data_IF_287358717621
#
_entry.id   IF_287358717621
#
_cell.length_a   1.000
_cell.length_b   1.000
_cell.length_c   1.000
_cell.angle_alpha   90.00
_cell.angle_beta   90.00
_cell.angle_gamma   90.00
#
_symmetry.space_group_name_H-M   'P 1'
#
loop_
_entity.id
_entity.type
_entity.pdbx_description
1 polymer ?
#
# COMPACT_ATOMS: atom_id res chain seq x y z
N UNK A 1 19.00 -5.06 -6.36
CA UNK A 1 17.15 -4.70 -5.90
C UNK A 1 17.29 -5.31 -4.88
N UNK A 2 16.84 -4.49 -3.99
CA UNK A 2 16.21 -5.50 -2.32
C UNK A 2 14.89 -5.72 -2.55
N UNK A 3 14.30 -6.67 -2.39
CA UNK A 3 13.21 -7.15 -2.47
C UNK A 3 12.30 -6.46 -1.28
N UNK A 4 10.84 -5.95 -1.69
CA UNK A 4 9.81 -4.86 -0.61
C UNK A 4 9.88 -6.13 0.56
N UNK A 5 9.79 -7.32 0.52
CA UNK A 5 9.68 -8.17 1.92
C UNK A 5 10.93 -8.01 3.33
N UNK A 6 12.15 -7.59 2.26
CA UNK A 6 13.43 -7.50 3.36
C UNK A 6 13.33 -6.27 3.93
N UNK A 7 12.33 -5.41 3.37
CA UNK A 7 12.58 -4.13 4.72
C UNK A 7 11.91 -4.44 5.61
N UNK A 8 11.45 -5.86 5.97
CA UNK A 8 10.53 -6.24 7.53
C UNK A 8 11.71 -7.04 8.15
N UNK A 9 13.30 -7.37 7.70
CA UNK A 9 14.10 -7.64 8.27
C UNK A 9 15.01 -6.72 8.65
N UNK A 10 15.24 -5.56 8.81
CA UNK A 10 15.89 -4.43 8.43
C UNK A 10 15.38 -4.17 10.16
N UNK A 11 16.35 -3.89 11.14
CA UNK A 11 16.47 -3.54 12.21
C UNK A 11 16.43 -1.83 12.59
N UNK A 12 15.28 -1.69 13.16
CA UNK A 12 15.31 0.28 13.20
C UNK A 12 13.98 0.41 12.22
N UNK A 13 14.17 1.98 12.10
CA UNK A 13 13.27 2.72 11.74
C UNK A 13 13.67 2.85 10.21
N UNK A 14 12.59 2.46 9.20
CA UNK A 14 12.45 1.96 7.65
C UNK A 14 12.88 3.59 6.87
N UNK A 15 13.11 4.34 6.37
CA UNK A 15 12.53 5.16 5.12
C UNK A 15 12.92 4.95 3.57
N UNK A 16 11.96 4.83 3.21
CA UNK A 16 12.42 4.63 1.81
C UNK A 16 11.35 6.07 1.18
N UNK A 17 12.19 6.08 -0.17
CA UNK A 17 11.93 7.77 -0.88
C UNK A 17 11.90 7.80 -2.34
N UNK A 18 11.02 8.78 -2.67
CA UNK A 18 11.26 8.51 -4.55
C UNK A 18 11.22 10.26 -4.79
N UNK A 19 11.84 10.52 -5.70
CA UNK A 19 12.11 11.58 -6.13
C UNK A 19 10.89 13.11 -6.16
N UNK A 20 9.69 12.42 -6.00
CA UNK A 20 8.35 13.22 -6.07
C UNK A 20 8.58 13.37 -4.41
N UNK A 21 7.71 14.66 -4.19
CA UNK A 21 7.98 15.49 -3.00
C UNK A 21 6.10 14.73 -2.01
N UNK A 22 5.03 14.52 -3.24
CA UNK A 22 3.99 13.83 -2.68
C UNK A 22 4.00 12.58 -2.99
N UNK A 23 3.52 11.56 -2.09
CA UNK A 23 3.65 9.97 -1.70
C UNK A 23 2.42 9.77 -2.99
N UNK A 24 0.85 10.25 -2.72
CA UNK A 24 0.03 9.95 -3.58
C UNK A 24 0.41 9.89 -4.67
N UNK A 25 1.14 10.64 -5.66
CA UNK A 25 1.75 10.88 -7.31
C UNK A 25 2.45 10.40 -7.89
N UNK A 26 3.20 9.36 -6.59
CA UNK A 26 4.47 8.58 -7.08
C UNK A 26 4.34 6.90 -7.12
N UNK A 27 4.78 6.08 -7.70
CA UNK A 27 4.72 4.78 -7.31
C UNK A 27 5.12 4.48 -6.45
N UNK A 28 5.98 4.74 -5.20
CA UNK A 28 5.57 4.01 -3.86
C UNK A 28 4.77 4.39 -3.18
N UNK A 29 3.65 4.67 -3.67
CA UNK A 29 2.08 4.33 -3.18
C UNK A 29 1.80 3.16 -3.14
N UNK A 30 1.96 2.33 -4.31
CA UNK A 30 1.68 1.19 -4.49
C UNK A 30 2.45 0.13 -3.46
N UNK A 31 3.97 0.66 -3.25
CA UNK A 31 4.45 0.14 -1.81
C UNK A 31 4.26 0.07 -0.98
N UNK A 32 3.30 1.59 -0.59
CA UNK A 32 2.45 1.75 0.64
C UNK A 32 1.56 0.71 1.03
N UNK A 33 0.65 0.70 -0.26
CA UNK A 33 -0.40 -0.10 -0.18
C UNK A 33 -0.63 -1.35 -0.09
N UNK A 34 0.62 -2.36 -0.93
CA UNK A 34 0.98 -3.56 -0.21
C UNK A 34 1.36 -3.54 1.12
N UNK A 35 2.35 -3.06 1.30
CA UNK A 35 2.71 -3.11 2.72
C UNK A 35 1.74 -2.92 4.20
N UNK A 36 1.06 -2.04 3.97
CA UNK A 36 0.09 -1.93 5.03
C UNK A 36 -1.34 -3.15 4.74
N UNK A 37 -1.57 -3.26 3.43
CA UNK A 37 -1.82 -4.56 3.27
C UNK A 37 -1.47 -5.82 3.95
N UNK A 38 0.03 -5.84 4.49
CA UNK A 38 0.59 -7.19 4.79
C UNK A 38 0.55 -6.95 6.12
N UNK A 39 -0.31 -6.06 6.77
CA UNK A 39 -0.34 -5.25 8.03
C UNK A 39 1.05 -4.75 8.36
N UNK A 40 2.04 -4.19 7.69
CA UNK A 40 3.11 -3.14 8.53
C UNK A 40 2.36 -1.87 8.09
N UNK A 41 2.48 -0.82 9.75
CA UNK A 41 2.67 0.40 9.53
C UNK A 41 3.10 1.48 8.33
N UNK A 42 2.59 2.24 7.65
CA UNK A 42 3.47 3.25 6.95
C UNK A 42 3.14 4.80 7.61
N UNK A 43 4.13 5.56 7.80
CA UNK A 43 3.59 6.74 7.89
C UNK A 43 4.41 7.62 6.82
N UNK A 44 3.64 8.80 6.23
CA UNK A 44 4.39 9.80 5.25
C UNK A 44 4.68 10.63 5.91
N UNK A 45 6.03 10.94 5.61
CA UNK A 45 6.79 12.09 5.87
C UNK A 45 6.13 13.54 4.78
N UNK A 46 5.53 14.35 5.27
CA UNK A 46 5.09 16.07 4.66
C UNK A 46 6.43 16.65 4.38
N UNK A 47 6.78 16.79 3.44
CA UNK A 47 8.38 17.52 2.76
C UNK A 47 8.21 19.08 3.60
N UNK A 48 6.97 19.07 3.48
CA UNK A 48 6.62 21.03 3.48
C UNK A 48 6.60 21.46 5.71
N UNK A 49 5.94 20.32 5.95
CA UNK A 49 5.66 20.46 7.37
C UNK A 49 6.38 19.53 8.46
N UNK A 50 6.81 18.39 7.90
CA UNK A 50 7.66 17.72 8.39
C UNK A 50 6.56 16.32 9.38
N UNK A 51 5.11 16.62 8.93
CA UNK A 51 4.15 15.96 9.81
C UNK A 51 4.04 14.32 9.14
N UNK A 52 4.08 13.90 10.36
CA UNK A 52 3.72 12.21 9.72
C UNK A 52 1.97 11.87 9.22
N UNK A 53 2.20 11.08 8.32
CA UNK A 53 0.52 11.25 8.55
C UNK A 53 0.50 9.72 7.49
N UNK A 54 -0.61 8.81 8.50
CA UNK A 54 -0.90 7.55 8.49
C UNK A 54 -1.19 7.25 6.61
N UNK A 55 -0.71 5.87 5.87
CA UNK A 55 -1.35 5.90 4.84
C UNK A 55 -2.61 5.46 4.57
N UNK A 56 -2.98 6.02 3.70
CA UNK A 56 -4.30 5.62 3.23
C UNK A 56 -4.35 5.00 2.10
N UNK A 57 -4.79 3.69 2.15
CA UNK A 57 -4.51 2.91 1.15
C UNK A 57 -5.28 2.87 0.28
N UNK A 58 -5.21 2.90 -0.83
CA UNK A 58 -6.31 2.41 -2.52
C UNK A 58 -7.39 2.17 -2.34
N UNK A 59 -8.27 2.55 -2.32
CA UNK A 59 -10.10 1.84 -2.19
C UNK A 59 -9.77 0.77 -3.57
N UNK A 60 -9.97 -0.92 -3.03
CA UNK A 60 -10.37 -1.75 -4.29
C UNK A 60 -11.03 -1.35 -4.93
N UNK A 61 -10.99 -1.69 -6.47
CA UNK A 61 -11.55 -1.61 -7.28
C UNK A 61 -12.39 -2.50 -7.41
N UNK A 62 -13.52 -2.68 -7.72
CA UNK A 62 -14.66 -3.79 -8.08
C UNK A 62 -14.43 -4.05 -9.59
N UNK A 63 -14.34 -5.34 -10.31
CA UNK A 63 -14.73 -5.89 -11.08
C UNK A 63 -15.11 -6.82 -11.87
N UNK A 64 -16.41 -6.99 -12.22
CA UNK A 64 -17.05 -8.53 -12.84
C UNK A 64 -17.12 -9.44 -11.46
N UNK A 65 -17.74 -8.57 -10.41
CA UNK A 65 -17.76 -10.21 -8.96
C UNK A 65 -16.88 -9.67 -8.06
N UNK A 66 -15.58 -9.06 -8.31
CA UNK A 66 -14.69 -9.29 -7.65
C UNK A 66 -13.88 -8.08 -6.77
N UNK A 67 -13.18 -8.08 -6.11
CA UNK A 67 -12.53 -7.14 -5.52
C UNK A 67 -11.07 -7.01 -6.14
N UNK A 68 -10.88 -6.25 -6.86
CA UNK A 68 -9.38 -6.23 -7.48
C UNK A 68 -8.58 -5.39 -6.79
N UNK A 69 -7.64 -5.62 -5.83
CA UNK A 69 -6.62 -5.19 -5.10
C UNK A 69 -5.52 -4.83 -6.49
N UNK A 70 -4.33 -4.02 -6.26
CA UNK A 70 -3.02 -3.93 -7.09
C UNK A 70 -2.14 -5.07 -6.33
N UNK A 71 -2.33 -6.17 -7.06
CA UNK A 71 -1.12 -6.79 -6.39
C UNK A 71 0.49 -6.46 -7.63
N UNK A 72 1.05 -5.95 -6.71
CA UNK A 72 2.28 -5.55 -6.86
C UNK A 72 3.56 -6.09 -8.53
N UNK A 73 3.11 -7.54 -8.67
CA UNK A 73 3.58 -8.48 -9.48
C UNK A 73 2.94 -9.51 -10.76
N UNK A 74 2.17 -8.06 -11.05
CA UNK A 74 1.80 -8.73 -12.83
C UNK A 74 0.89 -9.73 -12.90
N UNK A 75 0.72 -10.40 -12.03
CA UNK A 75 -0.69 -11.42 -11.45
C UNK A 75 -1.40 -11.24 -10.49
N UNK A 76 -2.85 -10.14 -11.06
CA UNK A 76 -3.56 -9.77 -9.60
C UNK A 76 -4.10 -11.25 -9.52
N UNK A 77 -3.86 -10.94 -8.26
CA UNK A 77 -3.91 -11.52 -7.14
C UNK A 77 -5.63 -11.33 -7.01
N UNK A 78 -7.00 -12.26 -7.73
CA UNK A 78 -7.68 -11.87 -6.95
C UNK A 78 -8.23 -12.42 -5.53
N UNK A 79 -7.92 -11.56 -4.73
CA UNK A 79 -8.20 -12.22 -3.63
C UNK A 79 -9.91 -11.70 -3.55
N UNK A 80 -10.91 -12.47 -3.33
CA UNK A 80 -12.21 -12.63 -3.39
C UNK A 80 -12.46 -12.34 -1.89
N UNK A 81 -12.08 -10.88 -1.78
CA UNK A 81 -12.67 -10.13 -0.12
C UNK A 81 -14.33 -10.12 -0.95
N UNK A 82 -15.30 -10.53 -0.04
CA UNK A 82 -16.31 -10.24 -0.14
C UNK A 82 -16.90 -8.97 -0.34
N UNK A 83 -17.96 -8.60 -1.47
CA UNK A 83 -18.04 -7.31 -2.10
C UNK A 83 -18.62 -6.63 -0.69
N UNK A 84 -18.19 -5.33 -0.54
CA UNK A 84 -18.72 -4.79 0.47
C UNK A 84 -20.64 -4.64 1.32
N UNK A 85 -21.10 -5.31 0.72
CA UNK A 85 -22.40 -5.95 0.52
C UNK A 85 -22.45 -7.19 1.33
N UNK A 86 -22.03 -7.75 1.32
CA UNK A 86 -21.90 -9.35 1.36
C UNK A 86 -21.06 -9.49 2.94
N UNK A 87 -20.59 -8.48 3.76
CA UNK A 87 -20.11 -9.11 5.52
C UNK A 87 -21.38 -8.31 6.80
N UNK A 88 -22.36 -8.45 6.00
CA UNK A 88 -23.89 -8.18 7.14
C UNK A 88 -24.45 -8.95 6.73
N UNK A 89 -24.96 -10.74 6.86
CA UNK A 89 -25.85 -11.44 7.32
C UNK A 89 -25.45 -12.40 8.26
#
# INVERSE_FOLDING_TARGET
MHRIEELRAISGRVAYMCAEAVYWRCHRRLVSDYLTYVGVEVMHIDVATGKLSAHAPTEPSYWGGVNVVYSACGRLHVDLLPSPGEARQ
#
